data_IF_621686437224
#
_entry.id   IF_621686437224
#
_cell.length_a   1.000
_cell.length_b   1.000
_cell.length_c   1.000
_cell.angle_alpha   90.00
_cell.angle_beta   90.00
_cell.angle_gamma   90.00
#
_symmetry.space_group_name_H-M   'P 1'
#
loop_
_entity.id
_entity.type
_entity.pdbx_description
1 polymer ?
#
# COMPACT_ATOMS: atom_id res chain seq x y z
N UNK A 1 18.18 13.17 22.85
CA UNK A 1 18.73 12.82 24.11
C UNK A 1 17.94 12.10 25.02
N UNK A 2 18.14 10.79 25.14
CA UNK A 2 17.20 10.35 26.20
C UNK A 2 18.21 9.74 27.18
N UNK A 3 17.62 9.79 28.64
CA UNK A 3 18.71 9.48 29.65
C UNK A 3 18.07 7.88 30.08
N UNK A 4 18.95 7.41 30.26
CA UNK A 4 18.48 6.07 30.50
C UNK A 4 19.20 5.27 31.94
N UNK A 5 19.27 5.33 32.83
CA UNK A 5 19.94 4.73 34.13
C UNK A 5 21.13 5.82 34.11
N UNK A 6 20.80 7.03 34.28
CA UNK A 6 21.89 8.21 34.61
C UNK A 6 22.43 8.54 33.75
N UNK A 7 23.13 7.73 32.56
CA UNK A 7 24.12 8.03 31.53
C UNK A 7 23.00 8.46 30.24
N UNK A 8 23.56 9.51 29.32
CA UNK A 8 22.82 10.36 28.05
C UNK A 8 23.65 9.59 26.78
N UNK A 9 22.55 8.84 26.38
CA UNK A 9 22.94 7.86 25.13
C UNK A 9 22.40 9.02 23.72
N UNK A 10 23.18 9.13 23.02
CA UNK A 10 22.95 10.16 21.58
C UNK A 10 22.46 9.19 20.87
N UNK A 11 20.87 9.01 21.06
CA UNK A 11 20.05 8.68 19.96
C UNK A 11 20.16 9.31 18.95
N UNK A 12 20.53 8.65 17.60
CA UNK A 12 20.66 9.95 16.84
C UNK A 12 19.06 10.09 16.17
N UNK A 13 19.07 11.72 16.42
CA UNK A 13 17.86 12.23 15.93
C UNK A 13 16.93 11.70 15.14
N UNK A 14 16.40 11.13 15.33
CA UNK A 14 15.31 10.38 14.70
C UNK A 14 13.91 10.83 15.52
N UNK A 15 12.91 11.45 15.46
CA UNK A 15 11.83 11.95 16.28
C UNK A 15 10.97 10.70 15.58
N UNK A 16 10.82 9.63 16.45
CA UNK A 16 10.06 8.66 16.49
C UNK A 16 8.34 8.89 16.73
N UNK A 17 7.53 9.56 15.87
CA UNK A 17 6.56 10.13 15.72
C UNK A 17 5.58 9.42 15.90
N UNK A 18 5.56 7.92 15.09
CA UNK A 18 4.97 7.17 15.16
C UNK A 18 3.94 6.35 16.46
N UNK A 19 5.07 6.53 16.83
CA UNK A 19 5.24 5.88 18.31
C UNK A 19 4.28 6.36 19.97
N UNK A 20 4.33 8.20 19.28
CA UNK A 20 3.44 8.77 20.08
C UNK A 20 1.65 8.60 19.96
N UNK A 21 0.89 9.21 20.97
CA UNK A 21 -0.29 8.85 20.74
C UNK A 21 -0.96 9.79 19.58
N UNK A 22 -0.56 11.21 18.53
CA UNK A 22 -1.17 11.06 17.58
C UNK A 22 -0.54 10.48 16.37
N UNK A 23 0.27 9.59 16.28
CA UNK A 23 0.96 8.48 15.09
C UNK A 23 -0.11 7.59 15.51
N UNK A 24 -0.65 6.62 16.60
CA UNK A 24 -0.86 5.66 17.02
C UNK A 24 -2.70 5.96 16.30
N UNK A 25 -3.29 7.38 16.70
CA UNK A 25 -4.59 7.34 16.92
C UNK A 25 -4.51 7.86 15.11
N UNK A 26 -3.47 8.25 14.46
CA UNK A 26 -3.51 8.79 12.82
C UNK A 26 -3.44 7.09 12.14
N UNK A 27 -2.62 6.06 12.54
CA UNK A 27 -3.06 4.79 11.75
C UNK A 27 -3.90 3.83 12.25
N UNK A 28 -5.01 4.21 13.49
CA UNK A 28 -5.52 3.64 13.48
C UNK A 28 -7.46 4.44 12.68
N UNK A 29 -6.96 5.32 12.73
CA UNK A 29 -7.96 6.12 11.52
C UNK A 29 -7.75 5.19 10.37
N UNK A 30 -6.40 5.15 9.56
CA UNK A 30 -6.28 5.16 8.63
C UNK A 30 -6.60 3.18 8.46
N UNK A 31 -6.37 2.81 9.68
CA UNK A 31 -6.77 1.21 9.42
C UNK A 31 -8.25 0.80 9.45
N UNK A 32 -9.15 1.94 10.07
CA UNK A 32 -10.47 1.76 9.58
C UNK A 32 -11.31 2.58 8.95
N UNK A 33 -10.52 3.38 7.92
CA UNK A 33 -10.87 3.35 6.70
C UNK A 33 -10.59 2.27 5.71
N UNK A 34 -10.00 1.40 5.72
CA UNK A 34 -9.34 0.48 5.03
C UNK A 34 -10.52 -0.56 5.09
N UNK A 35 -10.82 -1.02 6.25
CA UNK A 35 -11.40 -2.13 7.06
C UNK A 35 -12.81 -1.92 6.54
N UNK A 36 -13.36 -0.43 6.40
CA UNK A 36 -14.62 -0.12 5.72
C UNK A 36 -14.44 0.24 4.49
N UNK A 37 -13.72 -0.04 4.04
CA UNK A 37 -13.66 0.15 2.36
C UNK A 37 -13.36 -1.47 1.69
N UNK A 38 -13.03 -2.36 2.89
CA UNK A 38 -12.93 -3.55 2.25
C UNK A 38 -14.22 -4.74 2.46
N UNK A 39 -14.84 -3.49 3.84
CA UNK A 39 -16.36 -4.83 4.25
C UNK A 39 -17.15 -3.97 3.20
N UNK A 40 -17.23 -2.61 2.28
CA UNK A 40 -18.66 -2.03 1.88
C UNK A 40 -18.14 -3.01 0.40
N UNK A 41 -16.61 -2.81 0.36
CA UNK A 41 -17.10 -3.75 -1.35
C UNK A 41 -17.38 -5.23 -1.34
N UNK A 42 -16.92 -6.00 -0.23
CA UNK A 42 -17.22 -7.03 0.60
C UNK A 42 -18.78 -7.14 0.51
N UNK A 43 -19.93 -6.55 1.38
CA UNK A 43 -21.16 -6.66 1.46
C UNK A 43 -21.40 -6.39 -0.31
N UNK A 44 -21.01 -5.22 -0.87
CA UNK A 44 -21.63 -5.09 -2.38
C UNK A 44 -21.42 -6.15 -3.07
N UNK A 45 -20.30 -7.05 -3.40
CA UNK A 45 -20.21 -8.22 -4.03
C UNK A 45 -20.65 -9.32 -3.75
N UNK A 46 -21.09 -9.32 -2.13
CA UNK A 46 -22.39 -10.34 -1.77
C UNK A 46 -23.58 -10.29 -2.07
N UNK A 47 -24.20 -9.23 -2.06
CA UNK A 47 -25.27 -8.79 -2.54
C UNK A 47 -25.62 -8.91 -4.06
N UNK A 48 -24.39 -9.33 -5.10
CA UNK A 48 -25.21 -9.81 -6.49
C UNK A 48 -24.61 -11.18 -6.57
N UNK A 49 -24.20 -11.80 -5.71
CA UNK A 49 -23.59 -13.16 -5.72
C UNK A 49 -24.56 -13.98 -4.73
N UNK A 50 -24.73 -13.63 -3.32
CA UNK A 50 -25.38 -14.44 -2.84
C UNK A 50 -24.62 -15.67 -2.17
N UNK A 51 -23.64 -15.41 -2.11
CA UNK A 51 -22.57 -16.49 -1.61
C UNK A 51 -21.27 -16.00 -1.26
N UNK A 52 -21.35 -16.60 0.17
CA UNK A 52 -19.59 -16.14 0.52
C UNK A 52 -18.61 -16.56 0.35
N UNK A 53 -18.41 -17.78 -0.22
CA UNK A 53 -17.35 -18.42 -0.77
C UNK A 53 -17.34 -17.70 -1.71
N UNK A 54 -17.97 -17.54 -2.76
CA UNK A 54 -18.00 -16.90 -4.40
C UNK A 54 -17.70 -15.12 -4.38
N UNK A 55 -18.33 -14.70 -3.09
CA UNK A 55 -17.63 -12.90 -3.20
C UNK A 55 -16.11 -13.01 -2.86
N UNK A 56 -15.68 -13.77 -1.73
CA UNK A 56 -14.18 -14.31 -1.49
C UNK A 56 -13.02 -14.68 -2.29
N UNK A 57 -13.50 -15.27 -3.29
CA UNK A 57 -13.21 -15.82 -4.13
C UNK A 57 -12.63 -14.74 -5.64
N UNK A 58 -13.97 -13.92 -5.63
CA UNK A 58 -14.09 -12.78 -6.26
C UNK A 58 -12.88 -12.06 -6.62
N UNK A 59 -13.17 -10.79 -4.84
CA UNK A 59 -12.70 -9.78 -4.22
C UNK A 59 -11.44 -10.07 -4.36
N UNK A 60 -10.85 -11.26 -3.82
CA UNK A 60 -9.21 -11.88 -3.60
C UNK A 60 -8.59 -11.85 -4.79
N UNK A 61 -9.03 -11.89 -6.13
CA UNK A 61 -8.63 -11.41 -7.35
C UNK A 61 -8.16 -10.48 -7.34
N UNK A 62 -8.75 -9.10 -6.82
CA UNK A 62 -8.04 -8.02 -7.07
C UNK A 62 -7.19 -7.41 -6.05
N UNK A 63 -5.69 -6.94 -6.75
CA UNK A 63 -4.82 -6.34 -6.20
C UNK A 63 -4.95 -5.62 -4.87
N UNK A 64 -6.13 -4.27 -5.45
CA UNK A 64 -6.83 -3.32 -4.35
C UNK A 64 -6.92 -4.08 -3.10
N UNK A 65 -7.68 -5.07 -3.16
CA UNK A 65 -8.33 -5.73 -2.15
C UNK A 65 -6.84 -6.23 -0.97
N UNK A 66 -6.20 -7.07 -1.34
CA UNK A 66 -5.05 -7.56 -1.11
C UNK A 66 -4.07 -6.28 -0.50
N UNK A 67 -3.78 -5.81 -1.42
CA UNK A 67 -3.22 -4.30 -0.77
C UNK A 67 -3.71 -3.46 0.48
N UNK A 68 -5.35 -2.95 0.28
CA UNK A 68 -5.87 -2.46 1.21
C UNK A 68 -5.94 -3.28 2.74
N UNK A 69 -5.88 -4.92 2.41
CA UNK A 69 -6.02 -5.59 3.60
C UNK A 69 -4.99 -5.50 4.07
N UNK A 70 -3.59 -5.47 3.16
CA UNK A 70 -1.89 -5.41 3.94
C UNK A 70 -2.31 -3.73 4.89
N UNK A 71 -2.52 -2.92 3.95
CA UNK A 71 -2.69 -1.39 4.87
C UNK A 71 -3.59 -1.56 5.86
N UNK A 72 -4.86 -2.50 6.15
CA UNK A 72 -5.58 -2.81 7.44
C UNK A 72 -4.86 -3.08 8.83
N UNK A 73 -4.18 -4.03 8.28
CA UNK A 73 -3.40 -5.40 9.12
C UNK A 73 -1.94 -4.45 9.63
N UNK A 74 -1.45 -3.56 8.70
CA UNK A 74 -0.10 -2.93 9.13
C UNK A 74 -0.54 -1.78 10.08
N UNK A 75 -1.04 -1.09 9.57
CA UNK A 75 -1.95 -0.09 10.10
C UNK A 75 -3.03 -0.41 11.79
N UNK A 76 -3.48 -1.26 11.77
CA UNK A 76 -3.99 -1.80 12.80
C UNK A 76 -2.76 -2.19 13.62
N UNK A 77 -1.72 -2.69 13.36
CA UNK A 77 -0.76 -3.22 14.22
C UNK A 77 0.41 -1.80 14.96
N UNK A 78 0.14 -0.67 13.86
CA UNK A 78 0.60 0.29 14.13
C UNK A 78 -0.17 1.02 15.28
N UNK A 79 -1.25 1.00 15.37
CA UNK A 79 -2.20 1.73 16.55
C UNK A 79 -2.28 0.52 17.47
N UNK A 80 -2.48 -0.27 17.51
CA UNK A 80 -2.28 -1.22 18.68
C UNK A 80 -0.40 -1.29 19.88
N UNK A 81 0.59 -0.64 18.94
CA UNK A 81 1.59 -0.45 19.10
C UNK A 81 2.39 -2.24 18.85
N UNK A 82 2.21 -2.69 17.92
CA UNK A 82 2.85 -4.04 18.02
C UNK A 82 4.08 -3.39 16.82
N UNK A 83 5.71 -3.46 18.09
CA UNK A 83 6.76 -3.14 17.39
C UNK A 83 7.45 -3.15 16.14
N UNK A 84 7.41 -4.53 15.54
CA UNK A 84 7.62 -5.21 14.30
C UNK A 84 6.82 -4.34 13.17
N UNK A 85 5.24 -3.99 13.56
CA UNK A 85 4.74 -3.01 12.37
C UNK A 85 5.54 -1.73 12.20
N UNK A 86 6.45 -1.57 13.27
CA UNK A 86 7.02 0.06 13.11
C UNK A 86 7.92 0.40 12.18
N UNK A 87 8.76 -1.27 12.01
CA UNK A 87 9.54 -0.75 10.93
C UNK A 87 9.68 0.28 9.64
N UNK A 88 9.73 1.21 9.69
CA UNK A 88 10.45 1.92 8.43
C UNK A 88 9.90 1.82 7.08
N UNK A 89 10.70 0.37 6.41
CA UNK A 89 10.73 -0.44 5.31
C UNK A 89 9.28 -0.98 5.10
N UNK A 90 8.37 -1.71 6.06
CA UNK A 90 7.17 -2.04 6.10
C UNK A 90 6.32 -0.96 5.64
N UNK A 91 6.33 0.28 6.37
CA UNK A 91 5.47 1.09 6.25
C UNK A 91 6.00 1.81 4.79
N UNK A 92 6.61 2.05 4.49
CA UNK A 92 7.03 2.21 3.49
C UNK A 92 6.75 1.65 2.14
N UNK A 93 7.17 0.02 2.00
CA UNK A 93 6.69 -0.78 1.39
C UNK A 93 5.19 -0.78 0.84
N UNK A 94 4.08 -0.45 1.83
CA UNK A 94 2.95 -0.45 2.10
C UNK A 94 2.34 0.73 1.54
N UNK A 95 3.06 1.57 1.77
CA UNK A 95 2.90 2.92 1.12
C UNK A 95 2.89 2.85 -0.38
N UNK A 96 4.11 2.19 -0.88
CA UNK A 96 4.56 2.13 -2.56
C UNK A 96 3.36 1.29 -2.87
N UNK A 97 3.26 0.06 -2.32
CA UNK A 97 1.88 -0.67 -3.11
C UNK A 97 0.27 -0.08 -2.91
N UNK A 98 0.47 0.72 -2.35
CA UNK A 98 -1.12 1.29 -1.69
C UNK A 98 -1.11 2.27 -3.05
N UNK A 99 0.37 2.99 -3.49
CA UNK A 99 -0.02 3.98 -3.96
C UNK A 99 0.40 3.47 -6.11
N UNK A 100 0.33 2.32 -6.17
CA UNK A 100 0.56 1.87 -6.88
C UNK A 100 -0.94 1.48 -7.57
N UNK A 101 -1.99 0.84 -6.37
CA UNK A 101 -3.43 0.92 -6.42
C UNK A 101 -4.06 2.07 -6.94
N UNK A 102 -3.84 3.30 -6.16
CA UNK A 102 -4.13 4.65 -6.20
C UNK A 102 -4.08 5.38 -7.91
N UNK A 103 -2.65 4.79 -8.35
CA UNK A 103 -1.77 5.68 -9.56
C UNK A 103 -2.61 4.43 -10.74
N UNK A 104 -2.54 3.21 -10.54
CA UNK A 104 -3.39 2.38 -11.19
C UNK A 104 -4.45 2.78 -12.01
N UNK A 105 -5.58 3.01 -10.84
CA UNK A 105 -6.93 3.80 -10.60
C UNK A 105 -6.68 4.68 -11.55
N UNK A 106 -6.19 5.71 -11.45
CA UNK A 106 -6.32 6.71 -11.51
C UNK A 106 -6.13 6.98 -13.21
N UNK A 107 -5.12 6.46 -13.91
CA UNK A 107 -4.68 6.35 -15.16
C UNK A 107 -5.30 5.34 -16.13
N UNK A 108 -5.88 3.92 -15.45
CA UNK A 108 -6.24 3.07 -16.59
C UNK A 108 -7.65 2.64 -16.07
N UNK A 109 -8.55 2.89 -14.57
CA UNK A 109 -9.46 2.04 -14.24
C UNK A 109 -10.47 3.13 -14.05
N UNK A 110 -10.56 4.68 -13.58
CA UNK A 110 -11.15 5.88 -13.84
C UNK A 110 -12.14 5.76 -14.52
N UNK A 111 -13.43 6.00 -14.23
CA UNK A 111 -14.53 6.58 -15.30
C UNK A 111 -14.68 4.69 -16.20
N UNK A 112 -14.40 3.89 -15.77
CA UNK A 112 -14.47 2.98 -16.67
C UNK A 112 -15.88 1.77 -16.29
N UNK A 113 -16.35 2.08 -14.99
CA UNK A 113 -17.69 1.49 -14.43
C UNK A 113 -18.20 2.31 -13.58
N UNK A 114 -19.78 2.30 -14.16
CA UNK A 114 -20.27 3.29 -12.90
C UNK A 114 -20.82 2.25 -12.17
N UNK A 115 -20.42 2.75 -11.12
CA UNK A 115 -20.45 2.21 -9.51
C UNK A 115 -21.60 3.14 -8.81
N UNK A 116 -22.81 2.38 -8.00
CA UNK A 116 -23.07 2.83 -7.26
C UNK A 116 -23.83 2.08 -5.74
N UNK A 117 -24.01 3.30 -4.39
CA UNK A 117 -24.24 2.53 -3.42
C UNK A 117 -23.01 2.27 -2.86
N UNK A 118 -22.95 0.92 -1.98
CA UNK A 118 -21.76 0.31 -1.02
C UNK A 118 -20.59 0.31 -2.41
N UNK A 119 -20.78 0.19 -3.73
CA UNK A 119 -19.56 -0.49 -4.83
C UNK A 119 -19.04 1.45 -5.04
N UNK A 120 -19.05 2.10 -5.15
CA UNK A 120 -18.92 3.85 -4.78
C UNK A 120 -18.17 4.67 -3.74
N UNK A 121 -18.93 3.76 -2.29
CA UNK A 121 -18.14 4.12 -1.20
C UNK A 121 -16.80 3.25 -1.39
N UNK A 122 -16.66 2.04 -1.84
CA UNK A 122 -15.69 1.46 -1.13
C UNK A 122 -14.49 2.07 -2.11
N UNK A 123 -15.15 2.46 -3.81
CA UNK A 123 -13.90 2.50 -4.73
C UNK A 123 -13.63 3.38 -4.24
N UNK A 124 -14.16 4.93 -3.48
CA UNK A 124 -13.39 5.86 -3.08
C UNK A 124 -12.19 5.60 -1.89
N UNK A 125 -12.64 4.82 -0.88
CA UNK A 125 -11.54 4.52 0.33
C UNK A 125 -10.69 3.59 -0.19
N UNK A 126 -10.75 2.96 -1.22
CA UNK A 126 -9.89 2.14 -1.10
C UNK A 126 -8.97 2.45 -2.73
N UNK A 127 -9.48 2.92 -3.23
CA UNK A 127 -8.53 4.20 -4.53
C UNK A 127 -8.08 5.36 -4.32
N UNK A 128 -8.36 6.04 -3.32
CA UNK A 128 -8.51 7.44 -3.41
C UNK A 128 -8.03 8.38 -1.43
N UNK A 129 -8.45 7.33 -0.99
CA UNK A 129 -8.60 8.01 0.73
C UNK A 129 -7.24 7.11 0.89
N UNK A 130 -7.15 5.82 0.99
CA UNK A 130 -6.56 4.98 1.53
C UNK A 130 -4.62 5.16 1.32
N UNK A 131 -4.88 5.23 -0.36
CA UNK A 131 -3.31 6.05 -0.84
C UNK A 131 -2.97 7.22 -0.70
N UNK A 132 -4.00 8.18 -0.46
CA UNK A 132 -3.43 9.58 0.14
C UNK A 132 -3.23 9.92 1.80
N UNK A 133 -3.94 8.74 2.39
CA UNK A 133 -3.61 8.95 4.13
C UNK A 133 -2.24 8.26 4.28
N UNK A 134 -2.47 6.77 3.66
CA UNK A 134 -0.81 6.00 4.03
C UNK A 134 0.40 7.31 3.40
N UNK A 135 0.18 7.75 2.54
CA UNK A 135 1.06 8.54 1.96
C UNK A 135 1.95 9.91 3.17
N UNK A 136 0.63 10.64 3.55
CA UNK A 136 0.78 11.11 4.28
C UNK A 136 1.45 10.81 5.62
N UNK A 137 0.92 9.48 6.19
CA UNK A 137 1.21 8.77 7.26
C UNK A 137 3.00 8.91 6.88
N UNK A 138 3.16 8.29 5.48
CA UNK A 138 4.92 7.93 6.06
C UNK A 138 5.77 9.03 5.87
N UNK A 139 4.94 10.51 4.87
CA UNK A 139 5.52 11.87 5.05
C UNK A 139 5.39 12.12 6.78
N UNK A 140 4.36 12.57 7.55
CA UNK A 140 4.94 13.01 8.85
C UNK A 140 5.23 11.73 9.85
N UNK A 141 4.90 10.73 9.90
CA UNK A 141 4.73 10.34 11.01
C UNK A 141 6.23 8.97 11.22
N UNK A 142 6.52 8.15 10.35
CA UNK A 142 7.87 7.28 9.38
C UNK A 142 9.03 8.03 9.59
N UNK A 143 10.41 7.32 10.37
CA UNK A 143 11.38 7.91 10.84
C UNK A 143 12.00 7.64 9.28
N UNK A 144 12.83 8.92 9.46
CA UNK A 144 13.45 9.06 7.43
C UNK A 144 14.88 8.39 7.95
N UNK A 145 15.63 8.13 6.95
CA UNK A 145 16.96 7.72 6.84
C UNK A 145 17.29 6.12 7.43
N UNK A 146 16.46 5.68 7.33
CA UNK A 146 16.01 4.31 7.75
C UNK A 146 15.76 3.40 6.53
N UNK A 147 15.97 3.16 5.39
CA UNK A 147 15.44 2.55 4.48
C UNK A 147 16.94 2.17 3.88
N UNK A 148 16.94 0.96 2.97
CA UNK A 148 18.63 0.90 2.29
C UNK A 148 18.22 0.39 0.62
N UNK A 149 19.19 0.47 0.39
CA UNK A 149 19.15 0.15 -1.46
C UNK A 149 18.80 -0.74 -1.83
N UNK A 150 18.92 -2.23 -0.96
CA UNK A 150 17.86 -4.12 -0.52
C UNK A 150 16.65 -4.03 -0.81
N UNK A 151 15.80 -2.52 -0.49
CA UNK A 151 14.38 -2.76 0.11
C UNK A 151 13.74 -2.63 -1.04
N UNK A 152 14.19 -1.94 -2.25
CA UNK A 152 13.09 -1.64 -3.55
C UNK A 152 12.73 -3.20 -3.72
N UNK A 153 14.26 -4.27 -3.97
CA UNK A 153 14.09 -5.55 -4.51
C UNK A 153 12.39 -6.72 -3.83
N UNK A 154 12.64 -6.09 -2.40
CA UNK A 154 11.78 -6.91 -1.41
C UNK A 154 10.76 -6.47 -1.57
N UNK A 155 10.30 -4.88 -1.77
CA UNK A 155 8.43 -4.84 -2.15
C UNK A 155 8.31 -5.13 -3.46
N UNK A 156 9.19 -5.65 -4.55
CA UNK A 156 9.45 -5.76 -5.80
C UNK A 156 8.07 -7.32 -6.02
N UNK A 157 8.45 -8.03 -4.68
CA UNK A 157 8.30 -9.30 -4.45
C UNK A 157 6.60 -9.26 -4.45
N UNK A 158 6.37 -8.41 -3.74
CA UNK A 158 5.10 -8.23 -3.57
C UNK A 158 3.84 -8.21 -4.66
N UNK A 159 3.84 -7.05 -5.60
CA UNK A 159 3.40 -7.68 -6.88
C UNK A 159 3.70 -8.30 -7.91
N UNK A 160 5.10 -8.98 -8.13
CA UNK A 160 5.52 -9.53 -8.74
C UNK A 160 4.77 -10.96 -8.37
N UNK A 161 4.58 -11.83 -7.12
CA UNK A 161 3.91 -12.82 -6.71
C UNK A 161 2.54 -12.08 -7.16
N UNK A 162 1.82 -11.43 -6.65
CA UNK A 162 0.34 -10.67 -7.13
C UNK A 162 0.45 -11.57 -8.98
N UNK A 163 1.18 -11.18 -9.74
CA UNK A 163 1.30 -10.88 -11.36
C UNK A 163 1.06 -12.08 -11.60
N UNK A 164 1.97 -13.24 -10.90
CA UNK A 164 2.26 -14.67 -11.27
C UNK A 164 0.79 -15.09 -10.41
N UNK A 165 0.35 -14.83 -9.40
CA UNK A 165 -0.96 -15.35 -9.17
C UNK A 165 -2.43 -15.17 -10.02
N UNK A 166 -2.04 -13.83 -10.56
CA UNK A 166 -3.23 -13.47 -11.24
C UNK A 166 -3.30 -14.07 -12.57
N UNK A 167 -2.24 -13.90 -13.09
CA UNK A 167 -1.79 -15.02 -14.85
C UNK A 167 -2.42 -16.36 -14.60
N UNK A 168 -2.11 -17.10 -13.60
CA UNK A 168 -2.18 -18.60 -13.25
C UNK A 168 -3.58 -18.46 -13.11
N UNK A 169 -4.48 -17.75 -11.92
CA UNK A 169 -5.70 -17.62 -11.86
C UNK A 169 -6.50 -17.33 -13.48
N UNK A 170 -6.23 -16.30 -14.47
CA UNK A 170 -6.61 -15.75 -15.26
C UNK A 170 -7.04 -17.21 -16.36
N UNK A 171 -5.76 -17.63 -16.58
CA UNK A 171 -5.55 -18.80 -17.32
C UNK A 171 -6.40 -20.28 -17.24
N UNK A 172 -6.38 -20.50 -15.61
CA UNK A 172 -7.70 -21.42 -15.00
C UNK A 172 -8.62 -20.91 -15.34
N UNK A 173 -9.11 -20.04 -14.96
CA UNK A 173 -10.81 -19.86 -15.25
C UNK A 173 -11.30 -18.55 -16.34
N UNK A 174 -10.22 -18.43 -17.01
CA UNK A 174 -10.85 -17.61 -18.54
C UNK A 174 -11.39 -15.68 -17.96
N UNK A 175 -10.48 -15.81 -16.58
CA UNK A 175 -11.47 -14.47 -15.77
C UNK A 175 -9.96 -13.24 -15.23
N UNK A 176 -10.08 -12.45 -16.16
CA UNK A 176 -8.76 -12.01 -15.29
C UNK A 176 -9.19 -10.18 -14.40
N UNK A 177 -8.67 -10.15 -13.47
CA UNK A 177 -9.46 -8.61 -12.64
C UNK A 177 -8.96 -7.41 -13.71
N UNK A 178 -8.10 -7.38 -14.36
CA UNK A 178 -7.92 -6.42 -14.82
C UNK A 178 -7.67 -6.52 -16.70
N UNK A 179 -8.74 -5.25 -17.31
CA UNK A 179 -8.18 -5.85 -18.94
C UNK A 179 -6.61 -5.54 -19.43
N UNK A 180 -5.47 -4.73 -18.74
CA UNK A 180 -4.46 -5.11 -18.84
C UNK A 180 -3.87 -6.37 -18.29
N UNK A 181 -4.39 -6.97 -17.59
CA UNK A 181 -3.83 -8.61 -17.62
C UNK A 181 -4.69 -9.69 -18.61
N UNK A 182 -5.37 -9.76 -18.88
CA UNK A 182 -6.44 -10.05 -20.20
C UNK A 182 -5.73 -10.28 -21.15
N UNK A 183 -4.73 -11.50 -21.64
CA UNK A 183 -4.46 -11.80 -22.98
C UNK A 183 -5.42 -12.14 -24.32
N UNK A 184 -6.92 -12.05 -23.73
CA UNK A 184 -7.80 -12.21 -24.72
C UNK A 184 -8.48 -11.03 -25.09
N UNK A 185 -8.56 -10.40 -24.35
CA UNK A 185 -8.90 -8.44 -24.66
C UNK A 185 -7.43 -7.83 -25.80
N UNK A 186 -6.14 -8.04 -24.79
CA UNK A 186 -5.18 -7.51 -25.75
C UNK A 186 -3.83 -8.23 -26.25
N UNK A 187 -3.95 -9.14 -26.11
CA UNK A 187 -2.80 -10.38 -26.95
C UNK A 187 -1.94 -10.16 -25.45
N UNK A 188 -1.01 -11.53 -25.78
CA UNK A 188 0.28 -11.70 -24.67
C UNK A 188 1.50 -10.30 -24.56
N UNK A 189 1.41 -10.75 -25.79
CA UNK A 189 2.42 -9.18 -26.22
C UNK A 189 2.21 -7.78 -25.34
N UNK A 190 1.48 -7.31 -25.44
CA UNK A 190 0.45 -6.35 -24.77
C UNK A 190 0.34 -6.48 -23.62
N UNK A 191 0.02 -7.53 -22.77
CA UNK A 191 -0.09 -8.23 -21.41
C UNK A 191 1.68 -7.90 -21.16
N UNK A 192 2.18 -8.39 -21.21
CA UNK A 192 3.57 -8.46 -21.13
C UNK A 192 3.92 -6.96 -21.53
N UNK A 193 4.12 -6.32 -22.00
CA UNK A 193 4.64 -5.00 -22.27
C UNK A 193 4.59 -4.13 -21.12
N UNK A 194 2.77 -4.00 -21.07
CA UNK A 194 1.92 -3.43 -20.02
C UNK A 194 2.63 -3.97 -18.51
N UNK A 195 2.39 -5.28 -18.34
CA UNK A 195 3.36 -5.44 -17.09
C UNK A 195 4.88 -5.49 -16.60
N UNK A 196 5.20 -5.15 -17.40
CA UNK A 196 7.19 -5.11 -17.71
C UNK A 196 7.05 -3.39 -17.16
N UNK A 197 5.92 -2.70 -18.00
CA UNK A 197 5.97 -1.32 -17.92
C UNK A 197 5.76 -0.83 -16.49
N UNK A 198 4.56 -1.35 -15.81
CA UNK A 198 4.43 -1.23 -14.68
C UNK A 198 5.49 -1.73 -13.57
N UNK A 199 6.21 -2.66 -13.66
CA UNK A 199 7.22 -3.18 -12.75
C UNK A 199 8.36 -2.44 -12.88
N UNK A 200 9.05 -2.17 -13.60
CA UNK A 200 9.80 -0.95 -14.18
C UNK A 200 9.53 0.37 -13.52
N UNK A 201 8.45 1.16 -13.69
CA UNK A 201 7.86 1.93 -12.71
C UNK A 201 7.57 1.94 -11.56
N UNK A 202 7.05 0.84 -10.54
CA UNK A 202 7.27 0.71 -9.55
C UNK A 202 8.50 0.34 -8.99
N UNK A 203 9.45 -0.28 -9.52
CA UNK A 203 11.32 0.20 -9.41
C UNK A 203 11.98 1.67 -9.09
N UNK A 204 11.45 1.96 -10.41
CA UNK A 204 11.70 3.45 -10.42
C UNK A 204 11.56 4.01 -9.32
N UNK A 205 9.92 3.84 -8.98
CA UNK A 205 9.39 4.61 -7.37
C UNK A 205 10.26 4.32 -6.10
N UNK A 206 10.48 2.99 -6.66
CA UNK A 206 11.18 2.10 -4.89
C UNK A 206 12.35 3.09 -4.40
N UNK A 207 13.13 2.95 -5.74
CA UNK A 207 14.99 3.65 -5.74
C UNK A 207 14.58 5.56 -5.30
N UNK A 208 13.26 5.90 -5.75
CA UNK A 208 13.47 7.05 -5.66
C UNK A 208 12.84 7.22 -4.30
N UNK A 209 12.11 6.84 -3.87
CA UNK A 209 11.62 6.82 -2.32
C UNK A 209 12.81 6.78 -1.18
N UNK A 210 13.71 5.64 -1.62
CA UNK A 210 14.86 5.32 -0.55
C UNK A 210 16.03 6.63 -1.30
N UNK A 211 16.18 7.12 -2.20
CA UNK A 211 16.98 8.54 -2.39
C UNK A 211 16.27 9.46 -1.62
N UNK A 212 15.09 9.71 -1.47
CA UNK A 212 13.97 10.92 -1.01
C UNK A 212 14.10 10.14 0.22
N UNK A 213 14.24 9.50 0.99
CA UNK A 213 14.45 8.89 2.63
C UNK A 213 15.43 9.75 3.27
N UNK A 214 16.78 9.21 2.49
CA UNK A 214 18.15 9.40 2.79
C UNK A 214 18.05 11.22 2.81
N UNK A 215 18.38 11.65 1.89
CA UNK A 215 17.85 13.11 1.48
C UNK A 215 17.10 14.16 2.81
N UNK A 216 15.70 13.01 3.02
CA UNK A 216 15.22 13.81 3.83
C UNK A 216 16.12 13.67 5.63
N UNK A 217 16.56 12.65 6.05
CA UNK A 217 17.16 12.54 6.84
C UNK A 217 18.17 13.68 7.02
N UNK A 218 18.86 14.01 5.73
CA UNK A 218 20.75 14.82 5.92
C UNK A 218 19.65 16.54 6.46
N UNK A 219 18.49 16.70 5.72
CA UNK A 219 17.82 18.18 5.86
C UNK A 219 17.38 18.39 7.22
N UNK A 220 16.84 17.13 8.06
CA UNK A 220 16.52 17.19 9.12
C UNK A 220 17.86 17.13 10.40
N UNK A 221 18.99 16.70 9.78
CA UNK A 221 19.97 16.52 10.76
C UNK A 221 20.35 17.99 10.84
N UNK A 222 20.57 18.94 9.75
CA UNK A 222 21.76 20.09 9.27
C UNK A 222 20.68 21.00 9.84
N UNK A 223 19.18 21.26 9.82
CA UNK A 223 18.40 22.50 10.45
C UNK A 223 18.44 22.28 11.99
N UNK A 224 19.18 21.21 12.66
CA UNK A 224 19.58 21.34 13.95
C UNK A 224 21.08 21.83 14.93
N UNK A 225 21.62 21.60 13.70
CA UNK A 225 23.22 22.63 14.12
C UNK A 225 23.39 24.02 13.71
N UNK A 226 22.34 24.62 13.16
CA UNK A 226 21.89 25.75 12.81
C UNK A 226 21.32 26.45 14.16
#
# INVERSE_FOLDING_TARGET
MTVYNGQLYYVRGVVTMHSGTVGRSAAGCIAAIAWLGLAFQCISTFQINHSVPLTLWIVFAYFTILTNLLVALVFTGLAISRTKMRASWIVAGTMLSILLVGIIYALLLHGKTELAGGSAVANVLLHMATPVLVTLFWIVFTPKGQLTWSHPLVWAIYPLAYLAYSLIRGVQTGKYPYPFLDPGLVGWRQTMLSNLAIAVAFLICSYTLVALDHRLARRLTSSRTS
#
